data_IF_025393642102
#
_entry.id   IF_025393642102
#
_cell.length_a   1.000
_cell.length_b   1.000
_cell.length_c   1.000
_cell.angle_alpha   90.00
_cell.angle_beta   90.00
_cell.angle_gamma   90.00
#
_symmetry.space_group_name_H-M   'P 1'
#
loop_
_entity.id
_entity.type
_entity.pdbx_description
1 polymer ?
#
# COMPACT_ATOMS: atom_id res chain seq x y z
N UNK A 1 -6.36 -4.23 1.43
CA UNK A 1 -4.95 -3.91 1.19
C UNK A 1 -4.30 -3.67 2.64
N UNK A 2 -3.21 -4.21 2.58
CA UNK A 2 -2.35 -4.20 3.57
C UNK A 2 -1.84 -2.95 3.44
N UNK A 3 -1.64 -2.24 4.77
CA UNK A 3 -0.71 -1.25 4.69
C UNK A 3 0.31 -1.29 6.15
N UNK A 4 1.96 -0.74 5.62
CA UNK A 4 2.67 -0.92 6.90
C UNK A 4 3.15 -0.07 6.14
N UNK A 5 4.42 0.38 7.22
CA UNK A 5 5.46 1.70 7.67
C UNK A 5 6.99 1.31 7.87
N UNK A 6 7.58 1.32 6.64
CA UNK A 6 9.04 0.51 6.70
C UNK A 6 9.68 1.90 5.77
N UNK A 7 11.27 1.75 5.85
CA UNK A 7 11.71 3.07 5.58
C UNK A 7 12.80 2.06 4.63
N UNK A 8 12.73 0.56 4.83
CA UNK A 8 14.02 -0.31 4.00
C UNK A 8 13.31 -1.51 3.83
N UNK A 9 13.97 -2.46 2.59
CA UNK A 9 13.07 -3.45 1.89
C UNK A 9 12.23 -3.30 1.31
N UNK A 10 11.35 -2.56 1.08
CA UNK A 10 10.26 -2.46 0.66
C UNK A 10 9.58 -3.63 -0.23
N UNK A 11 10.56 -3.52 -1.37
CA UNK A 11 10.34 -5.18 -2.31
C UNK A 11 10.23 -6.38 -1.38
N UNK A 12 11.55 -6.22 -0.65
CA UNK A 12 11.44 -7.73 -0.29
C UNK A 12 9.91 -8.06 0.80
N UNK A 13 9.78 -7.09 2.10
CA UNK A 13 8.88 -6.94 2.47
C UNK A 13 7.32 -7.14 2.13
N UNK A 14 7.03 -6.23 0.45
CA UNK A 14 5.97 -6.35 0.19
C UNK A 14 5.19 -7.55 -0.44
N UNK A 15 6.79 -8.60 -0.58
CA UNK A 15 6.47 -9.80 -1.97
C UNK A 15 6.28 -10.84 -0.57
N UNK A 16 7.06 -10.71 0.65
CA UNK A 16 6.72 -11.55 1.39
C UNK A 16 5.49 -11.69 2.05
N UNK A 17 5.07 -10.48 2.37
CA UNK A 17 3.24 -9.96 3.01
C UNK A 17 2.63 -10.61 1.95
N UNK A 18 2.62 -10.50 0.70
CA UNK A 18 1.79 -11.10 -0.75
C UNK A 18 1.83 -12.19 -0.31
N UNK A 19 2.67 -12.50 -0.14
CA UNK A 19 3.00 -14.25 -0.13
C UNK A 19 2.42 -15.13 1.18
N UNK A 20 2.65 -14.56 2.36
CA UNK A 20 2.15 -14.79 3.74
C UNK A 20 0.31 -15.17 3.49
N UNK A 21 0.26 -13.98 2.78
CA UNK A 21 -1.40 -13.69 2.84
C UNK A 21 -1.91 -13.36 1.40
N UNK A 22 -2.14 -14.79 1.00
CA UNK A 22 -3.07 -14.66 -0.45
C UNK A 22 -4.43 -14.10 -0.78
N UNK A 23 -5.05 -13.14 0.63
CA UNK A 23 -6.24 -13.03 0.13
C UNK A 23 -6.22 -11.40 0.03
N UNK A 24 -4.86 -10.83 0.38
CA UNK A 24 -4.20 -9.49 0.00
C UNK A 24 -4.02 -8.93 -1.14
N UNK A 25 -5.08 -8.07 -1.89
CA UNK A 25 -4.76 -7.80 -3.10
C UNK A 25 -3.52 -6.86 -3.37
N UNK A 26 -3.45 -5.98 -2.77
CA UNK A 26 -2.17 -4.73 -2.58
C UNK A 26 -1.44 -4.82 -1.35
N UNK A 27 0.04 -4.97 -1.06
CA UNK A 27 0.63 -4.10 -0.16
C UNK A 27 1.29 -2.91 -0.53
N UNK A 28 0.89 -1.93 0.64
CA UNK A 28 1.04 0.04 0.58
C UNK A 28 2.37 -0.68 1.42
N UNK A 29 3.58 0.29 1.05
CA UNK A 29 4.84 0.26 2.33
C UNK A 29 5.22 1.80 1.93
N UNK A 30 4.72 2.27 3.17
CA UNK A 30 4.70 3.54 3.05
C UNK A 30 5.91 4.35 3.89
N UNK A 31 7.05 4.82 3.18
CA UNK A 31 8.43 5.50 3.67
C UNK A 31 8.27 6.57 4.13
N UNK A 32 8.27 6.53 5.66
CA UNK A 32 7.78 8.65 5.51
C UNK A 32 9.29 9.39 5.76
N UNK A 33 10.13 8.56 6.09
CA UNK A 33 11.65 9.57 5.48
C UNK A 33 11.70 10.04 3.90
N UNK A 34 11.13 9.25 2.97
CA UNK A 34 11.28 9.28 1.71
C UNK A 34 9.53 10.07 1.18
N UNK A 35 9.16 10.27 1.80
CA UNK A 35 7.31 10.44 1.25
C UNK A 35 6.96 9.95 0.35
N UNK A 36 7.05 8.26 0.37
CA UNK A 36 6.74 7.41 -0.59
C UNK A 36 6.08 6.30 -0.38
N UNK A 37 5.89 6.20 -1.19
CA UNK A 37 4.95 4.42 -1.10
C UNK A 37 5.30 3.81 -2.19
N UNK A 38 5.21 2.05 -1.83
CA UNK A 38 5.74 1.27 -2.80
C UNK A 38 4.29 0.59 -2.99
N UNK A 39 4.00 -0.08 -3.94
CA UNK A 39 3.14 -1.04 -4.05
C UNK A 39 3.29 -2.26 -4.34
N UNK A 40 2.45 -3.68 -4.45
CA UNK A 40 2.97 -4.83 -4.38
C UNK A 40 2.06 -5.93 -4.45
N UNK A 41 1.95 -6.73 -5.62
CA UNK A 41 0.62 -8.04 -5.63
C UNK A 41 1.76 -8.60 -6.17
N UNK A 42 0.61 -9.89 -6.03
CA UNK A 42 1.10 -11.26 -6.55
C UNK A 42 -0.06 -11.75 -7.33
N UNK A 43 -1.35 -11.29 -7.67
CA UNK A 43 -2.55 -11.35 -8.42
C UNK A 43 -2.17 -10.52 -9.35
N UNK A 44 -2.79 -11.55 -10.79
CA UNK A 44 -2.42 -11.13 -12.17
C UNK A 44 -3.25 -9.87 -12.65
N UNK A 45 -4.31 -10.50 -11.75
CA UNK A 45 -5.78 -9.29 -12.20
C UNK A 45 -5.82 -7.54 -11.53
N UNK A 46 -4.74 -7.65 -10.53
CA UNK A 46 -4.35 -6.21 -9.87
C UNK A 46 -3.36 -5.53 -10.73
N UNK A 47 -3.33 -4.24 -10.91
CA UNK A 47 -2.67 -3.43 -11.52
C UNK A 47 -1.90 -2.15 -10.61
N UNK A 48 -0.65 -2.40 -10.01
CA UNK A 48 -0.45 -1.73 -8.86
C UNK A 48 -0.08 -0.30 -9.56
N UNK A 49 0.37 0.21 -11.07
CA UNK A 49 0.68 0.97 -11.65
C UNK A 49 -0.37 2.06 -11.91
N UNK A 50 -1.97 1.13 -12.26
CA UNK A 50 -3.21 2.51 -12.16
C UNK A 50 -3.28 2.91 -10.78
N UNK A 51 -2.93 2.04 -9.89
CA UNK A 51 -3.26 2.51 -8.22
C UNK A 51 -2.16 3.62 -8.14
N UNK A 52 -0.91 3.40 -8.70
CA UNK A 52 0.08 4.26 -8.34
C UNK A 52 -0.08 5.79 -9.10
N UNK A 53 -0.32 5.31 -10.02
CA UNK A 53 -0.64 6.64 -11.20
C UNK A 53 -1.81 7.90 -10.87
N UNK A 54 -3.06 7.43 -9.84
CA UNK A 54 -3.52 8.32 -8.82
C UNK A 54 -2.86 9.22 -8.07
N UNK A 55 -1.40 9.13 -7.68
CA UNK A 55 -0.90 9.47 -6.98
C UNK A 55 0.06 10.11 -7.24
N UNK A 56 0.47 10.55 -8.18
CA UNK A 56 1.66 10.80 -8.87
C UNK A 56 2.73 9.77 -9.12
N UNK A 57 2.21 8.61 -9.33
CA UNK A 57 3.71 7.38 -9.42
C UNK A 57 3.51 6.86 -10.80
N UNK A 58 3.74 5.14 -10.69
CA UNK A 58 3.32 4.60 -11.68
C UNK A 58 4.61 2.97 -11.64
N UNK A 59 4.64 2.61 -12.86
CA UNK A 59 5.33 1.79 -12.58
C UNK A 59 5.12 0.52 -13.29
N UNK A 60 5.47 -0.96 -12.60
CA UNK A 60 4.70 -2.11 -13.71
C UNK A 60 3.47 -2.60 -12.95
N UNK A 61 2.61 -3.37 -13.70
CA UNK A 61 1.67 -3.82 -13.00
C UNK A 61 2.05 -5.05 -11.65
N UNK A 62 2.89 -5.44 -11.23
CA UNK A 62 2.98 -6.18 -9.85
C UNK A 62 3.73 -5.02 -9.13
N UNK A 63 4.35 -4.12 -9.29
CA UNK A 63 5.43 -3.64 -8.71
C UNK A 63 5.72 -1.91 -9.18
N UNK A 64 5.11 -1.19 -8.03
CA UNK A 64 4.75 0.67 -8.24
C UNK A 64 5.27 1.38 -7.54
N UNK A 65 5.56 2.63 -7.40
CA UNK A 65 5.74 3.44 -6.50
C UNK A 65 4.58 4.89 -6.89
N UNK A 66 4.53 5.67 -5.39
CA UNK A 66 4.00 6.93 -5.85
C UNK A 66 4.69 7.60 -4.75
N UNK A 67 4.11 8.69 -5.21
CA UNK A 67 4.37 10.02 -3.83
C UNK A 67 3.41 9.67 -2.55
N UNK A 68 3.88 9.83 -1.55
CA UNK A 68 2.54 9.78 -0.31
C UNK A 68 2.11 11.47 -0.21
N UNK A 69 1.65 11.44 -1.13
CA UNK A 69 0.34 13.17 -1.27
C UNK A 69 -0.69 12.75 -0.10
N UNK A 70 -1.23 14.02 0.41
CA UNK A 70 -2.15 14.25 1.41
C UNK A 70 -3.40 13.85 0.49
N UNK A 71 -3.74 13.31 -0.48
CA UNK A 71 -4.96 12.60 -0.97
C UNK A 71 -4.86 11.34 -0.05
N UNK A 72 -3.54 10.50 -0.68
CA UNK A 72 -3.66 9.43 -0.26
C UNK A 72 -3.91 8.80 0.87
N UNK A 73 -2.91 10.38 1.95
CA UNK A 73 -3.12 10.16 3.79
C UNK A 73 -3.97 10.44 4.19
N UNK A 74 -5.13 11.04 3.47
CA UNK A 74 -6.89 11.23 3.77
C UNK A 74 -7.23 9.85 3.74
N UNK A 75 -6.84 9.14 2.76
CA UNK A 75 -7.75 8.04 1.95
C UNK A 75 -7.28 7.00 3.13
N UNK A 76 -6.11 6.68 3.32
CA UNK A 76 -5.32 5.54 4.46
C UNK A 76 -5.93 6.69 6.04
N UNK A 77 -6.03 7.73 6.56
CA UNK A 77 -6.65 8.16 7.57
C UNK A 77 -7.94 7.38 7.93
N UNK A 78 -8.70 8.01 6.18
CA UNK A 78 -10.14 6.93 6.32
C UNK A 78 -10.29 5.64 6.55
N UNK A 79 -9.43 5.13 6.03
CA UNK A 79 -9.12 3.77 6.03
C UNK A 79 -9.29 2.50 7.93
N UNK A 80 -8.16 3.60 8.23
CA UNK A 80 -7.81 3.23 9.35
C UNK A 80 -8.82 3.36 10.63
N UNK A 81 -9.62 4.32 10.27
CA UNK A 81 -10.52 5.09 11.12
C UNK A 81 -11.99 4.15 10.96
N UNK A 82 -12.41 3.69 10.00
CA UNK A 82 -12.96 2.84 10.01
C UNK A 82 -12.60 1.61 10.65
N UNK A 83 -11.75 0.75 10.42
CA UNK A 83 -11.05 -0.24 11.22
C UNK A 83 -11.27 -0.04 12.89
N UNK A 84 -10.90 1.28 12.80
CA UNK A 84 -10.69 1.35 14.19
C UNK A 84 -12.51 1.28 14.84
N UNK A 85 -13.30 1.87 14.20
CA UNK A 85 -14.98 1.72 15.02
C UNK A 85 -14.79 0.31 15.35
N UNK A 86 -14.51 -0.18 14.20
CA UNK A 86 -14.74 -1.84 14.93
C UNK A 86 -14.47 -2.25 16.16
N UNK A 87 -12.98 -1.67 16.51
CA UNK A 87 -12.84 -2.02 18.01
C UNK A 87 -13.63 -1.40 19.07
N UNK A 88 -13.63 0.01 19.02
CA UNK A 88 -14.33 0.70 19.89
C UNK A 88 -15.79 0.88 19.99
N UNK A 89 -16.20 -0.19 19.43
CA UNK A 89 -17.42 -1.08 20.22
C UNK A 89 -18.11 -1.72 21.02
N UNK A 90 -16.99 -2.43 21.43
CA UNK A 90 -16.52 -3.02 22.47
C UNK A 90 -17.38 -2.80 23.86
#
# INVERSE_FOLDING_TARGET
MFVVFSDKLASELGHAICNKNKEIDIAMIVSIDNMAVSYRTIKPNINCSEFASKFLGGGHKAASGSQFTIELRNKLYKTLADNLKGYSKK
#
